data_IF_044983695110
#
_entry.id   IF_044983695110
#
_cell.length_a   1.000
_cell.length_b   1.000
_cell.length_c   1.000
_cell.angle_alpha   90.00
_cell.angle_beta   90.00
_cell.angle_gamma   90.00
#
_symmetry.space_group_name_H-M   'P 1'
#
loop_
_entity.id
_entity.type
_entity.pdbx_description
1 polymer ?
#
# COMPACT_ATOMS: atom_id res chain seq x y z
N UNK A 1 -40.68 -22.72 -53.61
CA UNK A 1 -40.67 -23.40 -52.23
C UNK A 1 -39.05 -23.40 -51.35
N UNK A 2 -39.33 -22.18 -50.93
CA UNK A 2 -39.44 -21.82 -49.35
C UNK A 2 -38.22 -22.92 -49.13
N UNK A 3 -37.15 -21.71 -48.63
CA UNK A 3 -35.75 -22.36 -47.15
C UNK A 3 -35.23 -21.86 -47.25
N UNK A 4 -34.81 -21.36 -45.79
CA UNK A 4 -33.68 -20.03 -45.45
C UNK A 4 -34.66 -19.17 -44.57
N UNK A 5 -35.23 -19.00 -43.50
CA UNK A 5 -34.36 -18.97 -42.42
C UNK A 5 -33.37 -17.77 -42.10
N UNK A 6 -34.43 -16.77 -41.14
CA UNK A 6 -34.44 -15.34 -40.66
C UNK A 6 -35.21 -14.58 -40.10
N UNK A 7 -36.18 -15.15 -38.93
CA UNK A 7 -36.46 -14.71 -38.12
C UNK A 7 -37.21 -14.83 -37.32
N UNK A 8 -36.89 -16.22 -36.84
CA UNK A 8 -37.71 -16.48 -35.18
C UNK A 8 -36.80 -16.53 -33.94
N UNK A 9 -35.50 -16.09 -34.12
CA UNK A 9 -34.34 -15.55 -33.12
C UNK A 9 -34.81 -14.31 -31.84
N UNK A 10 -35.77 -13.38 -32.73
CA UNK A 10 -35.57 -12.19 -32.01
C UNK A 10 -36.64 -12.21 -30.79
N UNK A 11 -37.12 -13.52 -30.81
CA UNK A 11 -38.42 -13.52 -29.57
C UNK A 11 -37.31 -14.24 -27.96
N UNK A 12 -36.74 -14.19 -27.98
CA UNK A 12 -36.07 -15.02 -27.20
C UNK A 12 -34.88 -14.36 -25.81
N UNK A 13 -35.00 -13.23 -25.98
CA UNK A 13 -34.30 -12.47 -24.88
C UNK A 13 -35.50 -11.39 -24.14
N UNK A 14 -36.53 -12.16 -24.05
CA UNK A 14 -37.94 -11.10 -23.09
C UNK A 14 -37.34 -12.15 -21.78
N UNK A 15 -36.63 -12.68 -21.07
CA UNK A 15 -36.60 -13.13 -19.97
C UNK A 15 -36.13 -12.24 -18.56
N UNK A 16 -37.42 -11.48 -18.06
CA UNK A 16 -37.04 -10.70 -16.68
C UNK A 16 -36.17 -9.69 -16.79
N UNK A 17 -36.55 -8.73 -17.42
CA UNK A 17 -37.08 -7.26 -16.68
C UNK A 17 -38.21 -7.67 -15.51
N UNK A 18 -37.82 -8.05 -14.32
CA UNK A 18 -38.35 -7.76 -13.33
C UNK A 18 -38.63 -6.22 -12.71
N UNK A 19 -39.64 -5.87 -13.68
CA UNK A 19 -39.76 -4.53 -12.78
C UNK A 19 -39.88 -4.56 -11.71
N UNK A 20 -38.95 -4.36 -10.85
CA UNK A 20 -38.59 -4.20 -9.38
C UNK A 20 -39.09 -2.86 -8.78
N UNK A 21 -40.08 -2.43 -9.21
CA UNK A 21 -40.75 -0.85 -8.96
C UNK A 21 -40.10 -0.07 -7.80
N UNK A 22 -41.03 1.32 -8.18
CA UNK A 22 -40.31 2.23 -6.85
C UNK A 22 -40.81 2.39 -5.67
N UNK A 23 -41.29 0.79 -5.16
CA UNK A 23 -41.10 0.19 -3.92
C UNK A 23 -39.90 -0.57 -3.20
N UNK A 24 -38.63 -0.25 -4.27
CA UNK A 24 -37.29 -0.63 -3.39
C UNK A 24 -36.00 0.33 -3.48
N UNK A 25 -36.92 1.83 -3.95
CA UNK A 25 -35.85 2.72 -4.23
C UNK A 25 -35.92 3.44 -2.40
N UNK A 26 -36.49 3.90 -1.79
CA UNK A 26 -36.79 3.84 -0.13
C UNK A 26 -35.80 2.97 0.97
N UNK A 27 -35.16 1.64 0.13
CA UNK A 27 -34.35 0.77 1.00
C UNK A 27 -32.71 0.97 0.28
N UNK A 28 -32.52 1.80 -0.44
CA UNK A 28 -30.97 1.99 -1.30
C UNK A 28 -30.61 3.07 -0.14
N UNK A 29 -31.48 3.87 0.45
CA UNK A 29 -31.16 4.73 0.73
C UNK A 29 -29.76 4.67 2.47
N UNK A 30 -28.82 4.65 2.40
CA UNK A 30 -28.06 4.93 3.76
C UNK A 30 -28.08 5.89 4.39
N UNK A 31 -28.84 5.57 4.90
CA UNK A 31 -29.25 6.56 5.90
C UNK A 31 -27.62 6.78 7.42
N UNK A 32 -27.38 5.90 7.14
CA UNK A 32 -25.89 5.84 8.11
C UNK A 32 -25.07 7.12 7.87
N UNK A 33 -25.08 6.91 5.98
CA UNK A 33 -23.97 8.14 5.54
C UNK A 33 -24.48 9.86 6.33
N UNK A 34 -26.07 10.03 6.48
CA UNK A 34 -26.06 11.41 7.67
C UNK A 34 -26.05 11.19 8.69
N UNK A 35 -25.27 10.26 9.68
CA UNK A 35 -25.10 10.12 10.85
C UNK A 35 -24.20 11.25 11.23
N UNK A 36 -24.62 12.32 12.05
CA UNK A 36 -23.56 13.11 12.91
C UNK A 36 -22.39 12.89 13.90
N UNK A 37 -22.73 11.57 13.99
CA UNK A 37 -21.85 11.14 15.10
C UNK A 37 -20.66 10.32 14.50
N UNK A 38 -20.85 10.11 12.92
CA UNK A 38 -20.01 9.62 11.92
C UNK A 38 -18.83 10.03 12.09
N UNK A 39 -17.58 9.18 12.32
CA UNK A 39 -16.26 9.82 12.41
C UNK A 39 -15.68 10.42 10.72
N UNK A 40 -15.45 11.53 10.35
CA UNK A 40 -15.00 11.98 9.45
C UNK A 40 -13.16 12.56 9.67
N UNK A 41 -12.93 12.03 8.63
CA UNK A 41 -10.99 11.98 8.52
C UNK A 41 -10.74 13.17 8.43
N UNK A 42 -10.26 13.47 9.49
CA UNK A 42 -9.00 14.94 8.95
C UNK A 42 -8.09 15.24 8.21
N UNK A 43 -8.58 16.10 7.07
CA UNK A 43 -7.59 16.00 5.60
C UNK A 43 -6.29 16.66 5.86
N UNK A 44 -5.29 16.44 6.25
CA UNK A 44 -3.60 17.24 6.63
C UNK A 44 -2.89 16.70 4.90
N UNK A 45 -3.53 17.33 3.88
CA UNK A 45 -2.42 17.37 2.57
C UNK A 45 -1.19 18.29 3.11
N UNK A 46 -0.36 17.42 2.71
CA UNK A 46 0.88 17.76 2.33
C UNK A 46 1.65 18.41 0.85
N UNK A 47 1.06 19.46 0.11
CA UNK A 47 1.22 19.72 -1.29
C UNK A 47 2.47 19.61 -1.22
N UNK A 48 4.07 19.57 -0.47
CA UNK A 48 5.13 18.89 -0.95
C UNK A 48 5.76 17.75 -1.03
N UNK A 49 4.81 16.60 -0.85
CA UNK A 49 5.30 15.54 -0.81
C UNK A 49 5.78 14.54 -2.27
N UNK A 50 5.52 15.14 -3.12
CA UNK A 50 5.86 14.32 -4.48
C UNK A 50 7.12 14.87 -4.79
N UNK A 51 8.13 15.91 -4.52
CA UNK A 51 8.95 16.62 -4.71
C UNK A 51 9.93 15.59 -4.11
N UNK A 52 9.75 15.86 -2.34
CA UNK A 52 10.37 15.13 -1.23
C UNK A 52 10.98 13.90 -1.47
N UNK A 53 9.33 12.92 -2.24
CA UNK A 53 9.61 11.41 -2.50
C UNK A 53 10.27 11.24 -3.68
N UNK A 54 10.56 12.31 -4.97
CA UNK A 54 11.27 12.40 -5.69
C UNK A 54 12.96 12.17 -5.30
N UNK A 55 12.87 13.82 -4.58
CA UNK A 55 14.75 13.80 -4.15
C UNK A 55 15.40 12.70 -3.16
N UNK A 56 14.32 11.57 -2.78
CA UNK A 56 14.87 10.95 -1.49
C UNK A 56 14.92 10.01 -2.46
N UNK A 57 14.18 9.28 -3.59
CA UNK A 57 14.14 8.31 -4.82
C UNK A 57 15.72 8.48 -4.93
N UNK A 58 16.34 9.39 -5.68
CA UNK A 58 17.78 9.85 -6.25
C UNK A 58 18.36 9.79 -5.02
N UNK A 59 18.50 10.36 -3.78
CA UNK A 59 19.63 10.05 -3.04
C UNK A 59 19.72 8.67 -2.91
N UNK A 60 18.99 7.88 -2.57
CA UNK A 60 18.86 6.09 -2.29
C UNK A 60 19.48 5.64 -3.76
N UNK A 61 19.30 5.93 -4.57
CA UNK A 61 19.70 5.03 -5.39
C UNK A 61 21.47 5.59 -5.85
N UNK A 62 21.42 7.12 -5.30
CA UNK A 62 23.10 6.85 -5.48
C UNK A 62 23.94 6.34 -4.17
N UNK A 63 23.31 6.00 -2.70
CA UNK A 63 23.88 4.92 -2.08
C UNK A 63 23.92 3.78 -2.66
N UNK A 64 22.96 3.21 -2.96
CA UNK A 64 22.63 1.50 -4.01
C UNK A 64 23.92 1.44 -4.89
N UNK A 65 24.23 2.61 -5.81
CA UNK A 65 25.43 2.59 -6.81
C UNK A 65 26.35 2.73 -6.22
N UNK A 66 26.74 2.99 -4.88
CA UNK A 66 28.17 2.96 -3.97
C UNK A 66 28.30 1.53 -3.17
N UNK A 67 26.91 0.68 -3.18
CA UNK A 67 26.76 -0.03 -2.48
C UNK A 67 26.96 0.23 -0.78
N UNK A 68 26.15 1.08 -0.31
CA UNK A 68 26.41 2.17 0.85
C UNK A 68 24.65 1.71 1.16
N UNK A 69 24.30 0.24 1.23
CA UNK A 69 23.06 -0.39 1.46
C UNK A 69 22.47 0.04 3.13
N UNK A 70 23.22 0.04 4.14
CA UNK A 70 22.79 0.99 5.43
C UNK A 70 22.66 2.14 5.48
N UNK A 71 22.77 3.40 4.28
CA UNK A 71 22.59 4.66 4.39
C UNK A 71 21.23 4.70 3.64
N UNK A 72 21.22 3.84 2.56
CA UNK A 72 20.08 3.80 1.28
C UNK A 72 18.80 3.62 2.19
N UNK A 73 18.94 2.36 3.02
CA UNK A 73 17.39 2.18 4.06
C UNK A 73 17.16 3.17 4.76
N UNK A 74 17.89 3.58 5.41
CA UNK A 74 18.08 4.60 6.60
C UNK A 74 17.34 5.87 5.98
N UNK A 75 17.90 6.76 5.00
CA UNK A 75 17.54 7.40 4.00
C UNK A 75 16.07 7.30 3.31
N UNK A 76 15.83 6.40 3.36
CA UNK A 76 14.67 5.28 2.42
C UNK A 76 13.22 5.69 3.44
N UNK A 77 13.59 5.29 4.86
CA UNK A 77 12.54 5.15 6.06
C UNK A 77 12.52 6.84 6.33
N UNK A 78 13.23 7.85 6.34
CA UNK A 78 12.77 9.24 6.17
C UNK A 78 11.90 9.90 6.09
N UNK A 79 10.63 10.47 7.22
CA UNK A 79 9.80 11.33 6.24
C UNK A 79 8.66 10.59 5.18
N UNK A 80 8.04 9.42 5.71
CA UNK A 80 6.90 8.97 4.62
C UNK A 80 6.57 9.98 4.17
N UNK A 81 5.57 9.40 2.81
CA UNK A 81 4.56 10.17 2.62
C UNK A 81 2.98 9.95 3.37
N UNK A 82 3.06 10.16 4.53
CA UNK A 82 1.53 9.63 5.47
C UNK A 82 0.75 10.52 5.18
N UNK A 83 0.65 11.94 5.27
CA UNK A 83 0.16 12.62 4.72
C UNK A 83 -0.55 12.92 3.44
N UNK A 84 -0.39 12.76 2.61
CA UNK A 84 -0.78 12.33 1.11
C UNK A 84 -2.19 11.57 0.80
N UNK A 85 -3.09 11.94 -0.11
CA UNK A 85 -4.13 10.54 0.19
C UNK A 85 -3.74 10.20 -1.71
N UNK A 86 -2.71 10.89 -2.26
CA UNK A 86 -1.73 10.80 -3.46
C UNK A 86 -1.62 9.47 -3.22
N UNK A 87 -2.34 8.16 -4.34
CA UNK A 87 -2.06 6.74 -3.60
C UNK A 87 -0.51 6.96 -4.77
N UNK A 88 -0.31 7.47 -6.11
CA UNK A 88 1.28 7.26 -6.54
C UNK A 88 2.18 7.78 -6.11
N UNK A 89 2.09 8.92 -5.15
CA UNK A 89 3.40 9.53 -4.43
C UNK A 89 3.77 8.23 -3.32
N UNK A 90 3.09 7.51 -2.61
CA UNK A 90 3.30 6.75 -1.99
C UNK A 90 3.11 5.48 -2.38
N UNK A 91 2.81 5.04 -3.56
CA UNK A 91 4.06 4.18 -4.74
C UNK A 91 4.75 3.88 -4.67
N UNK A 92 4.94 5.37 -5.08
CA UNK A 92 6.49 5.69 -5.91
C UNK A 92 7.75 5.86 -4.22
N UNK A 93 7.23 6.31 -3.31
CA UNK A 93 8.39 5.88 -1.91
C UNK A 93 8.40 4.49 -1.75
N UNK A 94 7.09 3.81 -1.49
CA UNK A 94 7.21 2.22 -1.43
C UNK A 94 8.05 1.39 -2.18
N UNK A 95 8.36 2.04 -3.65
CA UNK A 95 9.31 0.94 -4.82
C UNK A 95 10.41 1.33 -4.41
N UNK A 96 11.12 2.39 -4.23
CA UNK A 96 12.20 3.22 -3.54
C UNK A 96 12.72 2.25 -2.27
N UNK A 97 11.58 1.94 -1.40
CA UNK A 97 12.24 1.20 0.07
C UNK A 97 12.84 0.02 -0.28
N UNK A 98 11.12 -0.22 -1.09
CA UNK A 98 11.73 -2.02 -1.64
C UNK A 98 12.78 -2.28 -2.24
N UNK A 99 13.08 -1.74 -3.41
CA UNK A 99 14.13 -1.47 -3.40
C UNK A 99 15.58 -1.78 -3.20
N UNK A 100 15.38 -1.15 -2.29
CA UNK A 100 16.79 -1.17 -1.83
C UNK A 100 16.75 -1.77 -0.35
N UNK A 101 15.58 -2.28 0.16
CA UNK A 101 15.46 -3.82 0.66
C UNK A 101 15.62 -5.02 0.30
N UNK A 102 15.54 -4.79 -0.74
CA UNK A 102 15.96 -6.61 -2.04
C UNK A 102 17.41 -5.99 -2.62
N UNK A 103 17.98 -5.40 -2.56
CA UNK A 103 19.11 -5.05 -3.21
C UNK A 103 20.28 -5.52 -1.83
N UNK A 104 19.55 -5.51 -0.58
CA UNK A 104 20.60 -5.39 0.48
C UNK A 104 20.86 -7.05 0.79
N UNK A 105 22.11 -7.64 1.47
CA UNK A 105 21.96 -8.71 1.16
C UNK A 105 21.60 -9.27 2.49
N UNK A 106 21.33 -10.76 2.90
CA UNK A 106 20.81 -11.45 4.26
C UNK A 106 21.58 -10.76 5.36
N UNK A 107 23.44 -11.36 5.20
CA UNK A 107 24.44 -11.21 6.18
C UNK A 107 23.70 -9.82 6.70
N UNK A 108 23.66 -8.69 5.99
CA UNK A 108 23.50 -7.35 6.65
C UNK A 108 22.49 -6.54 6.72
N UNK A 109 21.59 -7.27 7.00
CA UNK A 109 20.16 -7.43 7.72
C UNK A 109 20.19 -6.66 9.14
N UNK A 110 20.64 -7.76 9.89
CA UNK A 110 20.89 -7.61 11.24
C UNK A 110 21.26 -6.37 12.08
N UNK A 111 22.92 -6.40 11.20
CA UNK A 111 23.69 -4.80 11.69
C UNK A 111 22.78 -3.63 11.25
N UNK A 112 21.97 -3.26 10.17
CA UNK A 112 20.91 -2.33 9.28
C UNK A 112 19.80 -2.37 10.62
N UNK A 113 19.64 -3.71 10.95
CA UNK A 113 18.21 -3.32 11.82
C UNK A 113 18.46 -2.80 13.24
N UNK A 114 19.66 -2.83 14.05
CA UNK A 114 20.31 -2.63 15.15
C UNK A 114 20.67 -1.27 15.05
N UNK A 115 21.11 -0.51 13.85
CA UNK A 115 21.15 0.75 13.65
C UNK A 115 20.12 1.92 14.06
N UNK A 116 18.85 0.83 13.18
CA UNK A 116 17.58 1.97 13.39
C UNK A 116 16.66 2.48 14.33
N UNK A 117 16.75 3.56 14.57
CA UNK A 117 15.27 4.33 15.85
C UNK A 117 14.11 3.11 15.55
N UNK A 118 13.63 3.35 17.10
CA UNK A 118 12.03 2.39 17.11
C UNK A 118 11.40 3.24 16.14
N UNK A 119 11.00 4.38 15.79
CA UNK A 119 9.92 4.42 14.81
C UNK A 119 10.33 4.06 13.50
N UNK A 120 11.71 4.51 12.72
CA UNK A 120 11.95 3.81 12.16
C UNK A 120 11.98 2.21 11.80
N UNK A 121 11.81 1.53 12.85
CA UNK A 121 11.43 -0.04 12.57
C UNK A 121 10.03 -0.21 12.81
N UNK A 122 9.63 0.75 12.86
CA UNK A 122 7.49 0.21 12.77
C UNK A 122 7.23 0.96 11.50
N UNK A 123 8.24 2.00 10.84
CA UNK A 123 8.11 2.44 9.40
C UNK A 123 8.33 1.06 8.67
N UNK A 124 9.60 0.98 8.81
CA UNK A 124 10.39 -0.43 8.39
C UNK A 124 8.99 -1.52 7.87
N UNK A 125 8.45 -2.26 8.78
CA UNK A 125 7.73 -2.87 9.29
C UNK A 125 6.20 -2.36 8.10
N UNK A 126 5.76 -1.69 8.40
CA UNK A 126 4.59 -0.99 7.45
C UNK A 126 5.23 -1.32 6.15
N UNK A 127 6.16 -0.50 5.76
CA UNK A 127 6.83 -1.12 3.96
C UNK A 127 6.58 -2.95 4.27
N UNK A 128 7.32 -3.78 5.23
CA UNK A 128 7.51 -5.26 4.79
C UNK A 128 6.05 -5.66 4.38
N UNK A 129 5.18 -5.61 5.04
CA UNK A 129 3.44 -5.59 4.58
C UNK A 129 3.11 -5.22 3.76
N UNK A 130 2.80 -4.15 3.25
CA UNK A 130 3.28 -3.48 1.81
C UNK A 130 3.81 -4.23 0.71
N UNK A 131 4.69 -4.53 1.13
CA UNK A 131 5.05 -5.43 -0.12
C UNK A 131 5.02 -6.73 -0.14
N UNK A 132 4.59 -7.45 0.77
CA UNK A 132 4.02 -8.50 0.92
C UNK A 132 2.69 -8.75 0.26
N UNK A 133 2.30 -7.79 0.44
CA UNK A 133 0.95 -7.49 -0.05
C UNK A 133 0.46 -7.34 -1.31
N UNK A 134 1.73 -7.29 -2.27
CA UNK A 134 1.99 -7.07 -3.95
C UNK A 134 3.16 -8.31 -4.23
N UNK A 135 3.02 -9.59 -3.73
CA UNK A 135 4.32 -10.52 -4.11
C UNK A 135 4.64 -10.69 -5.67
N UNK A 136 3.79 -10.06 -6.33
CA UNK A 136 4.06 -10.02 -8.25
C UNK A 136 5.17 -9.32 -8.46
N UNK A 137 5.66 -8.05 -7.83
CA UNK A 137 6.89 -6.94 -7.42
C UNK A 137 7.78 -7.44 -6.58
N UNK A 138 7.93 -8.17 -5.83
CA UNK A 138 9.00 -7.76 -4.55
C UNK A 138 8.95 -9.77 -4.39
N UNK A 139 10.43 -9.73 -4.02
CA UNK A 139 10.71 -10.86 -3.33
C UNK A 139 10.46 -11.59 -1.91
N UNK A 140 9.11 -11.83 -1.45
CA UNK A 140 8.64 -12.23 -0.54
C UNK A 140 9.36 -13.29 0.84
N UNK A 141 10.22 -13.69 0.24
CA UNK A 141 11.48 -14.33 0.93
C UNK A 141 12.49 -13.81 1.68
N UNK A 142 12.81 -12.38 0.97
CA UNK A 142 13.89 -11.46 1.44
C UNK A 142 13.05 -10.94 2.23
N UNK A 143 11.28 -9.96 2.05
CA UNK A 143 10.86 -9.22 3.16
C UNK A 143 10.50 -9.71 4.40
N UNK A 144 10.22 -11.90 4.17
CA UNK A 144 10.46 -12.11 5.55
C UNK A 144 11.77 -12.33 6.62
N UNK A 145 12.78 -12.67 5.94
CA UNK A 145 14.25 -11.95 6.44
C UNK A 145 14.35 -11.11 6.98
N UNK A 146 13.98 -9.95 6.63
CA UNK A 146 13.38 -8.60 7.54
C UNK A 146 13.07 -8.65 8.06
N UNK A 147 11.72 -8.91 8.04
CA UNK A 147 10.80 -9.11 9.07
C UNK A 147 11.00 -9.92 10.91
N UNK A 148 11.68 -10.77 10.56
CA UNK A 148 11.98 -11.74 11.40
C UNK A 148 13.24 -10.87 12.04
N UNK A 149 14.17 -10.18 11.65
CA UNK A 149 15.06 -9.47 12.17
C UNK A 149 14.30 -8.15 12.76
N UNK A 150 13.38 -7.30 12.08
CA UNK A 150 12.66 -6.41 12.93
C UNK A 150 12.20 -6.75 14.33
N UNK A 151 11.15 -7.61 13.99
CA UNK A 151 10.63 -8.67 15.09
C UNK A 151 11.95 -8.81 16.25
N UNK A 152 12.84 -9.57 16.22
CA UNK A 152 13.65 -9.38 16.82
C UNK A 152 14.17 -8.64 17.67
N UNK A 153 14.33 -7.46 16.86
CA UNK A 153 14.48 -5.90 17.07
C UNK A 153 13.35 -5.38 18.75
N UNK A 154 12.15 -5.35 17.52
CA UNK A 154 11.05 -4.40 18.08
C UNK A 154 10.62 -4.92 18.88
N UNK A 155 10.60 -6.31 18.85
CA UNK A 155 9.35 -6.95 19.94
C UNK A 155 8.26 -7.11 18.67
N UNK A 156 6.89 -7.66 19.12
CA UNK A 156 5.50 -7.89 18.90
C UNK A 156 5.37 -6.06 18.97
N UNK A 157 5.09 -5.25 19.21
CA UNK A 157 4.80 -4.24 19.53
C UNK A 157 5.01 -3.44 18.49
N UNK A 158 5.96 -3.96 17.62
CA UNK A 158 6.05 -3.21 16.20
C UNK A 158 5.22 -3.60 15.22
N UNK A 159 4.56 -5.17 15.43
CA UNK A 159 3.50 -5.53 14.74
C UNK A 159 2.13 -4.77 15.04
N UNK A 160 1.93 -4.98 16.23
CA UNK A 160 0.87 -3.97 16.63
C UNK A 160 0.78 -2.97 16.28
N UNK A 161 1.80 -2.12 16.67
CA UNK A 161 1.91 -0.51 15.94
C UNK A 161 1.49 -0.52 14.47
N UNK A 162 1.30 -1.41 13.57
CA UNK A 162 0.98 -0.93 12.05
C UNK A 162 -0.14 -1.55 12.12
N UNK A 163 -0.71 -2.79 12.88
CA UNK A 163 -1.99 -3.32 12.97
C UNK A 163 -2.89 -2.14 13.28
N UNK A 164 -2.41 -1.18 14.12
CA UNK A 164 -3.36 -0.14 14.75
C UNK A 164 -3.52 0.96 14.19
N UNK A 165 -2.10 0.99 13.29
CA UNK A 165 -2.08 2.73 12.49
C UNK A 165 -3.28 3.09 11.30
N UNK A 166 -3.75 4.17 11.75
CA UNK A 166 -4.59 4.60 10.41
C UNK A 166 -4.25 5.23 9.59
N UNK A 167 -3.12 5.96 9.64
CA UNK A 167 -2.36 6.44 8.86
C UNK A 167 -0.58 5.96 8.07
N UNK A 168 -1.33 4.88 6.68
CA UNK A 168 -0.56 4.23 6.34
C UNK A 168 0.34 4.83 5.25
N UNK A 169 1.42 4.20 4.61
CA UNK A 169 2.25 4.70 3.93
C UNK A 169 1.98 3.76 2.54
#
# INVERSE_FOLDING_TARGET
KRGHSTTLGIMANMAKRIDVGEKAQHRRLDVDAFDEDRFIEEETSDANAGAAVTARANEVKAFLNKNAHKDAVIKALEDPPVNTQDANIKSTNAQTVLEALTATKSADIPAIVSALNPEQLDILMKYIYRGMASPEKFNTAVLLAWHEKVVEAGGLGTIVRVLTGRKTV
#
